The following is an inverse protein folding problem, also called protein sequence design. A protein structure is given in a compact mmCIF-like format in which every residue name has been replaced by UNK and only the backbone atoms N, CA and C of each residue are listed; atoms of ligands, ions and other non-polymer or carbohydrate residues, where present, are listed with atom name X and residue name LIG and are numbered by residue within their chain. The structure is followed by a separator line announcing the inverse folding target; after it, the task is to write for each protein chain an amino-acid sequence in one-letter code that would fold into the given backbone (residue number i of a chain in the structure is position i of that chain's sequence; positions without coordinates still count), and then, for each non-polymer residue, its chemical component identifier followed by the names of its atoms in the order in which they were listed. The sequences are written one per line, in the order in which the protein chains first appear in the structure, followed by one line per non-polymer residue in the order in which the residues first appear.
data_IF_513239947114
#
_entry.id   IF_513239947114
#
_cell.length_a   1.000
_cell.length_b   1.000
_cell.length_c   1.000
_cell.angle_alpha   90.00
_cell.angle_beta   90.00
_cell.angle_gamma   90.00
#
_symmetry.space_group_name_H-M   'P 1'
#
loop_
_entity.id
_entity.type
_entity.pdbx_description
1 polymer ?
#
# COMPACT_ATOMS: atom_id res chain seq x y z
N UNK A 1 -25.01 27.65 -53.94
CA UNK A 1 -23.46 28.17 -53.17
C UNK A 1 -23.86 27.89 -51.00
N UNK A 2 -25.11 27.67 -50.96
CA UNK A 2 -25.75 27.10 -49.36
C UNK A 2 -25.66 25.70 -49.24
N UNK A 3 -25.56 25.06 -50.01
CA UNK A 3 -25.56 23.76 -50.23
C UNK A 3 -23.77 23.54 -50.06
N UNK A 4 -23.30 23.70 -50.41
CA UNK A 4 -21.88 22.95 -50.47
C UNK A 4 -21.48 23.93 -48.57
N UNK A 5 -21.86 24.83 -48.12
CA UNK A 5 -21.23 25.25 -46.54
C UNK A 5 -22.05 24.45 -45.51
N UNK A 6 -23.37 23.85 -45.70
CA UNK A 6 -23.92 23.03 -45.34
C UNK A 6 -23.65 21.28 -44.88
N UNK A 7 -23.11 20.98 -46.26
CA UNK A 7 -21.54 19.63 -46.56
C UNK A 7 -20.64 19.94 -45.52
N UNK A 8 -19.76 21.04 -45.40
CA UNK A 8 -18.55 21.26 -44.73
C UNK A 8 -19.13 21.18 -43.58
N UNK A 9 -19.96 21.90 -43.06
CA UNK A 9 -20.41 21.41 -41.61
C UNK A 9 -20.89 20.29 -40.64
N UNK A 10 -21.64 19.82 -41.81
CA UNK A 10 -21.60 18.15 -41.50
C UNK A 10 -20.90 17.23 -41.27
N UNK A 11 -19.80 17.42 -42.13
CA UNK A 11 -18.67 17.07 -42.75
C UNK A 11 -17.48 17.23 -41.24
N UNK A 12 -16.98 18.18 -40.38
CA UNK A 12 -16.73 18.97 -39.56
C UNK A 12 -16.98 18.55 -37.97
N UNK A 13 -18.22 18.39 -38.19
CA UNK A 13 -19.31 17.97 -37.36
C UNK A 13 -18.98 16.31 -36.67
N UNK A 14 -19.06 15.63 -37.74
CA UNK A 14 -19.19 14.14 -37.89
C UNK A 14 -17.52 13.90 -37.69
N UNK A 15 -16.58 14.41 -37.75
CA UNK A 15 -15.17 14.71 -37.51
C UNK A 15 -14.78 14.69 -35.94
N UNK A 16 -15.32 15.78 -35.28
CA UNK A 16 -15.23 16.61 -33.89
C UNK A 16 -15.58 15.06 -33.38
N UNK A 17 -16.80 14.42 -33.53
CA UNK A 17 -17.76 13.47 -32.84
C UNK A 17 -17.41 12.15 -32.83
N UNK A 18 -16.82 11.85 -33.99
CA UNK A 18 -15.74 10.70 -34.18
C UNK A 18 -14.41 10.96 -33.27
N UNK A 19 -13.85 11.83 -33.45
CA UNK A 19 -12.75 11.65 -32.63
C UNK A 19 -12.83 11.94 -31.10
N UNK A 20 -13.79 12.60 -30.60
CA UNK A 20 -14.41 12.85 -29.37
C UNK A 20 -14.26 11.18 -28.57
N UNK A 21 -15.31 10.43 -29.61
CA UNK A 21 -15.83 8.87 -29.16
C UNK A 21 -14.53 7.95 -29.09
N UNK A 22 -13.38 8.34 -30.31
CA UNK A 22 -12.22 7.35 -30.19
C UNK A 22 -11.26 7.73 -29.06
N UNK A 23 -11.26 9.48 -28.31
CA UNK A 23 -10.44 9.61 -26.77
C UNK A 23 -11.09 8.78 -25.88
N UNK A 24 -12.60 9.10 -25.77
CA UNK A 24 -13.69 8.49 -25.12
C UNK A 24 -13.14 6.83 -24.46
N UNK A 25 -13.13 6.11 -25.85
CA UNK A 25 -12.80 4.48 -25.87
C UNK A 25 -11.21 4.44 -25.60
N UNK A 26 -9.87 5.41 -25.63
CA UNK A 26 -8.92 5.67 -25.39
C UNK A 26 -8.76 6.04 -24.14
N UNK A 27 -9.99 6.59 -23.03
CA UNK A 27 -9.31 6.74 -21.50
C UNK A 27 -10.15 5.10 -21.14
N UNK A 28 -11.62 5.03 -21.69
CA UNK A 28 -11.84 3.28 -21.13
C UNK A 28 -10.71 2.24 -21.02
N UNK A 29 -9.82 2.12 -21.96
CA UNK A 29 -8.61 1.51 -21.99
C UNK A 29 -7.46 1.52 -21.27
N UNK A 30 -7.37 2.32 -19.97
CA UNK A 30 -6.86 2.68 -18.98
C UNK A 30 -7.24 1.39 -18.21
N UNK A 31 -7.24 0.04 -17.99
CA UNK A 31 -7.71 -1.08 -17.28
C UNK A 31 -5.88 -1.74 -17.10
N UNK A 32 -5.81 -1.13 -16.09
CA UNK A 32 -5.19 -1.87 -14.40
C UNK A 32 -4.99 -0.93 -13.57
N UNK A 33 -5.94 -1.24 -12.28
CA UNK A 33 -5.41 -0.13 -10.84
C UNK A 33 -3.65 0.09 -10.87
N UNK A 34 -3.12 1.27 -10.01
CA UNK A 34 -1.80 1.15 -10.71
C UNK A 34 -0.64 -0.05 -10.17
N UNK A 35 -0.04 -1.09 -10.56
CA UNK A 35 0.77 -1.85 -10.35
C UNK A 35 1.28 -0.90 -10.07
N UNK A 36 1.58 -1.27 -8.64
CA UNK A 36 2.72 -0.09 -7.90
C UNK A 36 3.96 -0.29 -8.40
N UNK A 37 4.71 0.33 -9.17
CA UNK A 37 5.60 0.90 -10.34
C UNK A 37 6.94 0.21 -10.28
N UNK A 38 7.02 -0.66 -10.90
CA UNK A 38 8.78 -1.11 -11.34
C UNK A 38 9.90 0.03 -10.95
N UNK A 39 9.25 1.42 -11.13
CA UNK A 39 10.06 2.28 -10.76
C UNK A 39 10.19 2.80 -9.47
N UNK A 40 11.41 3.24 -8.63
CA UNK A 40 11.11 4.20 -7.39
C UNK A 40 12.04 5.17 -7.68
N UNK A 41 11.60 5.93 -9.07
CA UNK A 41 12.51 6.94 -9.22
C UNK A 41 11.52 8.18 -8.71
N UNK A 42 12.01 9.06 -7.85
CA UNK A 42 11.65 10.54 -7.66
C UNK A 42 11.53 11.76 -9.21
N UNK A 43 10.59 12.00 -9.19
CA UNK A 43 10.38 13.08 -9.92
C UNK A 43 9.79 14.49 -9.35
N UNK A 44 10.16 14.93 -9.87
CA UNK A 44 9.84 16.76 -9.42
C UNK A 44 8.47 16.86 -9.44
N UNK A 45 7.61 17.73 -8.76
CA UNK A 45 6.25 17.68 -8.26
C UNK A 45 5.44 16.28 -8.27
N UNK A 46 6.11 15.04 -8.26
CA UNK A 46 5.14 13.62 -7.51
C UNK A 46 4.42 13.84 -6.48
N UNK A 47 3.10 13.44 -6.55
CA UNK A 47 2.24 13.50 -5.40
C UNK A 47 1.78 12.53 -4.56
N UNK A 48 1.21 12.57 -3.44
CA UNK A 48 0.11 11.16 -2.78
C UNK A 48 -0.49 11.83 -2.10
N UNK A 49 -1.91 11.23 -2.73
CA UNK A 49 -2.95 11.50 -2.21
C UNK A 49 -3.25 11.45 -0.42
N UNK A 50 -2.43 10.48 0.07
CA UNK A 50 -2.55 11.13 1.67
C UNK A 50 -0.61 10.69 1.97
N UNK A 51 -0.81 11.07 3.71
CA UNK A 51 0.69 10.50 4.10
C UNK A 51 0.55 9.24 4.01
N UNK A 52 -0.35 8.17 4.39
CA UNK A 52 -0.07 6.60 4.41
C UNK A 52 0.52 6.65 3.16
N UNK A 53 -0.01 6.70 2.02
CA UNK A 53 0.81 6.48 0.62
C UNK A 53 1.96 7.42 0.21
N UNK A 54 2.14 7.83 0.91
CA UNK A 54 3.49 8.43 0.91
C UNK A 54 4.67 8.13 1.70
N UNK A 55 4.46 7.19 3.25
CA UNK A 55 5.01 6.68 3.56
C UNK A 55 5.18 5.38 3.46
N UNK A 56 4.28 4.86 2.93
CA UNK A 56 4.97 3.38 1.74
C UNK A 56 4.93 3.47 0.53
N UNK A 57 5.30 4.65 -0.15
CA UNK A 57 5.90 4.56 -1.50
C UNK A 57 7.54 4.93 -0.91
N UNK A 58 7.94 5.32 0.44
CA UNK A 58 9.33 5.20 0.54
C UNK A 58 9.58 4.36 1.19
N UNK A 59 8.49 3.94 2.20
CA UNK A 59 9.40 2.36 2.90
C UNK A 59 9.85 0.99 1.87
N UNK A 60 8.54 1.16 0.63
CA UNK A 60 8.89 0.43 -0.94
C UNK A 60 10.09 0.80 -1.19
N UNK A 61 10.23 2.02 -1.79
CA UNK A 61 11.98 2.51 -2.17
C UNK A 61 12.68 1.91 -0.81
N UNK A 62 12.61 1.94 -0.07
CA UNK A 62 14.00 1.73 1.07
C UNK A 62 14.13 0.37 1.12
N UNK A 63 12.90 -0.67 1.03
CA UNK A 63 13.68 -1.73 0.99
C UNK A 63 13.63 -2.31 -0.30
N UNK A 64 13.11 -1.58 -1.26
CA UNK A 64 13.98 -2.20 -2.80
C UNK A 64 15.30 -1.99 -3.01
N UNK A 65 15.80 -0.76 -2.32
CA UNK A 65 16.79 -0.66 -2.64
C UNK A 65 18.05 -0.86 -1.95
N UNK A 66 17.28 -1.52 -0.49
CA UNK A 66 18.10 -1.96 0.57
C UNK A 66 18.88 -0.75 1.49
N UNK A 67 18.26 0.19 1.99
CA UNK A 67 18.42 1.39 2.89
C UNK A 67 17.43 1.24 4.32
N UNK A 68 17.89 1.86 5.47
CA UNK A 68 17.09 2.26 6.02
C UNK A 68 17.13 3.54 6.40
N UNK A 69 15.66 4.25 6.53
CA UNK A 69 15.73 5.85 6.71
C UNK A 69 15.27 5.84 8.29
N UNK A 70 15.24 7.72 8.66
CA UNK A 70 14.46 8.07 10.00
C UNK A 70 13.73 8.94 9.34
N UNK A 71 12.41 9.37 10.07
CA UNK A 71 11.47 10.16 10.03
C UNK A 71 12.24 11.23 10.72
N UNK A 72 12.28 12.55 10.20
CA UNK A 72 12.60 13.96 11.41
C UNK A 72 11.37 13.82 12.56
N UNK A 73 11.42 14.08 13.60
CA UNK A 73 10.48 14.11 14.56
C UNK A 73 9.59 15.19 14.97
N UNK A 74 9.86 16.74 14.52
CA UNK A 74 9.89 17.53 14.53
C UNK A 74 8.89 18.19 13.96
N UNK A 75 8.05 17.99 12.81
CA UNK A 75 7.90 18.87 11.62
C UNK A 75 6.14 17.88 11.38
N UNK A 76 5.56 19.24 11.76
CA UNK A 76 3.76 18.73 11.12
C UNK A 76 3.21 19.24 10.00
N UNK A 77 4.18 20.06 9.33
CA UNK A 77 3.68 20.71 8.07
C UNK A 77 4.82 19.63 6.71
N UNK A 78 5.43 19.48 6.93
CA UNK A 78 6.45 18.77 6.14
C UNK A 78 6.77 17.14 6.71
N UNK A 79 6.69 16.17 5.60
CA UNK A 79 7.55 14.95 5.65
C UNK A 79 8.97 14.77 5.50
N UNK A 80 9.44 14.63 6.27
CA UNK A 80 11.06 14.78 6.08
C UNK A 80 11.84 13.53 6.93
N UNK A 81 12.21 13.06 5.89
CA UNK A 81 13.02 11.72 5.50
C UNK A 81 14.64 11.35 5.80
N UNK A 82 15.39 11.24 6.23
CA UNK A 82 16.99 11.43 6.48
C UNK A 82 17.55 9.94 6.47
N UNK A 83 18.50 9.34 5.12
CA UNK A 83 19.27 8.12 5.95
C UNK A 83 19.33 8.19 7.71
N UNK A 84 19.25 6.74 8.12
CA UNK A 84 19.52 6.09 9.46
C UNK A 84 21.14 6.52 9.70
N UNK A 85 22.18 6.49 8.49
CA UNK A 85 23.57 6.94 8.60
C UNK A 85 23.55 8.56 8.81
N UNK A 86 23.73 9.05 9.95
CA UNK A 86 24.29 10.59 10.26
C UNK A 86 24.91 11.37 9.35
N UNK A 87 25.84 10.66 8.83
CA UNK A 87 26.74 11.39 7.54
C UNK A 87 26.22 11.07 5.90
N UNK A 88 25.11 10.52 6.01
CA UNK A 88 24.21 10.06 4.63
C UNK A 88 23.86 11.42 3.82
N UNK A 89 24.31 11.95 3.04
CA UNK A 89 23.44 13.22 2.50
C UNK A 89 21.70 12.64 2.05
N UNK A 90 21.35 11.66 1.70
CA UNK A 90 20.19 11.01 1.41
C UNK A 90 18.87 11.81 2.16
N UNK A 91 17.99 12.46 1.76
CA UNK A 91 17.13 13.24 2.16
C UNK A 91 16.01 13.64 0.92
N UNK A 92 14.59 13.28 2.03
CA UNK A 92 13.57 13.55 1.56
C UNK A 92 12.89 14.85 1.97
N UNK A 93 12.17 15.79 1.21
CA UNK A 93 11.43 16.61 2.09
C UNK A 93 9.60 16.82 1.00
N UNK A 94 9.10 16.12 1.59
CA UNK A 94 7.49 16.29 1.15
C UNK A 94 7.04 16.98 2.09
N UNK A 95 5.93 18.03 1.24
CA UNK A 95 5.31 19.06 2.13
C UNK A 95 3.91 18.48 2.01
N UNK A 96 2.84 19.20 2.74
CA UNK A 96 1.58 18.98 2.65
C UNK A 96 1.13 20.18 1.67
N UNK A 97 0.21 20.08 0.74
CA UNK A 97 -0.71 20.87 -0.81
C UNK A 97 -1.41 21.15 0.58
N UNK A 98 -1.79 22.45 -0.15
CA UNK A 98 -3.11 23.41 0.41
C UNK A 98 -4.36 22.82 0.52
N UNK A 99 -4.43 21.85 0.17
CA UNK A 99 -5.75 21.32 0.34
C UNK A 99 -5.67 20.14 2.06
N UNK A 100 -4.67 20.46 2.38
CA UNK A 100 -4.35 19.53 3.75
C UNK A 100 -4.36 18.24 3.91
N UNK A 101 -4.73 17.72 2.76
CA UNK A 101 -4.46 16.12 2.69
C UNK A 101 -3.10 15.32 1.80
N UNK A 102 -3.01 15.95 0.56
CA UNK A 102 -2.33 16.01 -0.54
C UNK A 102 -0.71 16.24 -0.35
N UNK A 103 0.40 15.29 -0.19
CA UNK A 103 1.48 15.56 -0.22
C UNK A 103 2.61 15.29 -1.14
N UNK A 104 3.32 16.40 -1.67
CA UNK A 104 4.06 16.87 -2.55
C UNK A 104 5.31 16.66 -2.04
N UNK A 105 5.96 16.24 -3.17
CA UNK A 105 7.68 15.58 -3.09
C UNK A 105 8.69 17.52 -3.19
N UNK A 106 8.83 17.78 -2.53
CA UNK A 106 9.36 19.51 -2.54
C UNK A 106 10.75 19.44 -2.80
N UNK A 107 11.30 18.83 -2.23
CA UNK A 107 13.03 18.43 -2.41
C UNK A 107 13.31 17.46 -2.16
N UNK A 108 14.34 16.51 -2.85
CA UNK A 108 14.87 15.40 -2.41
C UNK A 108 16.26 15.22 -2.90
N UNK A 109 17.07 14.90 -1.94
CA UNK A 109 18.85 13.98 -2.57
C UNK A 109 18.48 12.55 -2.62
N UNK A 110 18.36 12.41 -3.58
CA UNK A 110 18.17 10.55 -3.69
C UNK A 110 19.52 9.36 -3.94
N UNK A 111 20.67 10.23 -3.91
CA UNK A 111 21.67 9.80 -3.99
C UNK A 111 22.59 9.45 -2.22
N UNK A 112 22.80 8.40 -2.17
CA UNK A 112 23.37 7.60 -0.90
C UNK A 112 24.92 7.70 -0.87
N UNK A 113 25.78 8.81 0.00
CA UNK A 113 26.67 8.69 0.16
C UNK A 113 27.37 7.97 1.48
N UNK A 114 26.59 6.76 1.81
CA UNK A 114 27.10 5.80 2.93
C UNK A 114 26.82 4.32 2.00
N UNK A 115 27.92 3.45 2.75
CA UNK A 115 27.67 2.49 2.14
C UNK A 115 26.53 1.46 2.44
N UNK A 116 25.80 0.37 2.06
CA UNK A 116 24.68 -0.27 2.57
C UNK A 116 25.51 -1.14 3.88
N UNK A 117 25.33 -0.54 5.02
CA UNK A 117 26.02 -0.88 5.98
C UNK A 117 24.74 -2.39 6.39
N UNK A 118 25.02 -3.47 6.61
CA UNK A 118 24.55 -4.96 6.75
C UNK A 118 23.71 -4.73 8.43
N UNK A 119 24.65 -3.25 9.31
CA UNK A 119 24.16 -3.46 10.26
C UNK A 119 23.13 -2.80 10.82
N UNK A 120 22.27 -1.81 9.65
CA UNK A 120 21.58 -1.59 9.44
C UNK A 120 20.01 -2.16 8.54
N UNK A 121 20.04 -3.55 9.74
CA UNK A 121 19.13 -4.21 9.45
C UNK A 121 17.71 -3.47 8.95
N UNK A 122 17.06 -4.30 7.82
CA UNK A 122 15.83 -3.29 7.12
C UNK A 122 14.78 -2.80 7.76
N UNK A 123 15.03 -1.89 8.43
CA UNK A 123 13.51 -1.11 9.67
C UNK A 123 12.22 -0.90 9.33
N UNK A 124 12.15 -0.76 7.70
CA UNK A 124 11.16 -0.76 7.13
C UNK A 124 10.33 -1.89 6.51
N UNK A 125 10.95 -2.91 6.59
CA UNK A 125 10.25 -4.00 6.72
C UNK A 125 9.45 -4.60 7.86
N UNK A 126 8.42 -3.63 8.28
CA UNK A 126 7.86 -4.00 9.42
C UNK A 126 6.25 -5.34 9.11
N UNK A 127 6.08 -5.87 10.21
CA UNK A 127 4.45 -6.25 10.28
C UNK A 127 3.76 -6.46 9.11
N UNK A 128 3.57 -4.80 9.58
CA UNK A 128 2.27 -4.54 8.71
C UNK A 128 2.74 -4.76 7.32
N UNK A 129 3.94 -3.84 6.97
CA UNK A 129 4.02 -3.59 5.80
C UNK A 129 4.12 -5.13 4.63
N UNK A 130 5.10 -6.06 5.61
CA UNK A 130 4.67 -7.29 4.90
C UNK A 130 3.39 -7.93 5.13
N UNK A 131 2.12 -7.99 6.33
CA UNK A 131 0.74 -8.28 5.35
C UNK A 131 0.63 -7.90 4.55
N UNK A 132 0.67 -6.29 4.41
CA UNK A 132 -0.12 -5.20 3.29
C UNK A 132 0.15 -6.01 1.62
N UNK A 133 2.09 -6.37 1.56
CA UNK A 133 2.35 -6.63 0.21
C UNK A 133 2.01 -8.43 0.19
N UNK A 134 1.71 -9.09 1.02
CA UNK A 134 1.66 -10.64 1.16
C UNK A 134 -0.08 -11.06 1.25
N UNK A 135 -0.97 -10.55 1.46
CA UNK A 135 -2.12 -10.88 1.78
C UNK A 135 -2.82 -11.53 1.04
N UNK A 136 -2.74 -11.11 -0.24
CA UNK A 136 -2.97 -11.94 -1.66
C UNK A 136 -2.65 -13.37 -1.71
N UNK A 137 -1.16 -13.30 -1.22
CA UNK A 137 -0.68 -14.66 -1.21
C UNK A 137 -1.51 -15.68 -0.06
N UNK A 138 -1.06 -15.03 1.29
CA UNK A 138 -1.68 -15.93 2.32
C UNK A 138 -3.40 -16.32 2.11
N UNK A 139 -3.91 -15.23 1.70
CA UNK A 139 -5.27 -15.66 0.84
C UNK A 139 -5.58 -16.50 0.32
N UNK A 140 -4.79 -16.89 -0.83
CA UNK A 140 -5.09 -17.99 -1.82
C UNK A 140 -4.47 -19.21 -1.38
N UNK A 141 -3.46 -19.26 -0.43
CA UNK A 141 -2.63 -20.26 0.27
C UNK A 141 -2.87 -20.34 1.91
N UNK A 142 -4.27 -20.91 2.52
CA UNK A 142 -4.07 -21.10 3.80
C UNK A 142 -2.93 -21.79 4.75
N UNK A 143 -2.77 -22.54 4.18
CA UNK A 143 -1.24 -23.30 4.71
C UNK A 143 -0.19 -22.34 4.99
N UNK A 144 0.19 -21.30 4.48
CA UNK A 144 1.05 -20.59 4.28
C UNK A 144 1.70 -20.26 5.86
N UNK A 145 2.90 -20.56 5.66
CA UNK A 145 3.47 -20.34 7.06
C UNK A 145 4.62 -19.30 6.95
N UNK A 146 4.86 -18.84 8.71
CA UNK A 146 5.55 -17.97 8.68
C UNK A 146 7.07 -18.25 7.83
N UNK A 147 7.76 -19.15 7.83
CA UNK A 147 9.18 -19.55 7.40
C UNK A 147 8.98 -18.77 5.53
N UNK A 148 7.57 -19.97 5.00
CA UNK A 148 7.51 -18.98 3.42
C UNK A 148 7.37 -17.93 3.73
N UNK A 149 6.92 -17.12 4.33
CA UNK A 149 6.87 -15.87 4.32
C UNK A 149 8.83 -14.78 4.44
N UNK A 150 9.12 -15.41 5.31
CA UNK A 150 10.48 -15.13 5.30
C UNK A 150 11.73 -15.42 3.78
N UNK A 151 11.19 -16.87 3.40
CA UNK A 151 11.39 -16.80 2.36
C UNK A 151 11.49 -16.03 1.28
N UNK A 152 10.09 -15.99 0.76
CA UNK A 152 9.35 -14.73 -0.63
C UNK A 152 10.05 -13.24 -0.09
N UNK A 153 10.09 -12.83 1.03
CA UNK A 153 11.07 -11.37 1.51
C UNK A 153 11.94 -11.73 0.97
N UNK A 154 12.91 -12.55 1.07
CA UNK A 154 13.93 -12.98 0.26
C UNK A 154 14.26 -12.84 -1.11
N UNK A 155 13.11 -13.52 -1.42
CA UNK A 155 13.50 -14.24 -2.90
C UNK A 155 13.09 -12.93 -3.75
N UNK A 156 11.88 -11.95 -2.93
CA UNK A 156 11.55 -10.90 -4.33
C UNK A 156 12.05 -9.57 -3.74
N UNK A 157 12.41 -9.19 -2.33
CA UNK A 157 13.19 -8.10 -2.22
C UNK A 157 14.87 -8.28 -1.66
N UNK A 158 15.27 -9.68 -1.88
CA UNK A 158 16.90 -9.57 -1.48
C UNK A 158 16.77 -9.29 0.32
N UNK A 159 15.44 -9.20 1.12
CA UNK A 159 15.86 -8.76 2.34
C UNK A 159 14.93 -9.85 3.54
N UNK A 160 15.99 -9.78 4.47
CA UNK A 160 16.01 -10.52 5.74
C UNK A 160 14.86 -9.95 6.55
N UNK A 161 14.08 -11.13 7.46
CA UNK A 161 12.87 -10.26 8.20
C UNK A 161 13.34 -11.53 9.36
N UNK A 162 13.12 -11.13 10.87
CA UNK A 162 13.20 -11.76 11.51
C UNK A 162 11.58 -12.96 11.49
N UNK A 163 11.88 -14.11 12.21
CA UNK A 163 10.64 -14.90 12.36
C UNK A 163 9.31 -14.04 13.12
N UNK A 164 9.70 -13.59 14.22
CA UNK A 164 8.68 -12.73 14.60
C UNK A 164 7.92 -11.87 13.62
N UNK A 165 8.52 -10.94 12.61
CA UNK A 165 8.24 -9.98 12.02
C UNK A 165 7.40 -10.69 10.88
N UNK A 166 7.79 -12.13 10.49
CA UNK A 166 7.16 -12.80 9.39
C UNK A 166 5.56 -13.67 10.19
N UNK A 167 5.88 -14.08 11.19
CA UNK A 167 4.81 -14.75 12.35
C UNK A 167 3.91 -13.22 12.66
N UNK A 168 3.94 -11.95 13.16
CA UNK A 168 2.90 -10.93 13.34
C UNK A 168 2.37 -10.59 11.68
N UNK A 169 3.25 -10.37 10.55
CA UNK A 169 2.68 -10.56 9.81
C UNK A 169 1.32 -11.10 9.13
N UNK A 170 1.71 -12.33 9.48
CA UNK A 170 0.78 -13.56 8.83
C UNK A 170 -0.33 -13.56 10.08
N UNK A 171 -0.33 -13.36 11.08
CA UNK A 171 -1.23 -13.17 11.94
C UNK A 171 -2.54 -12.03 11.42
N UNK A 172 -1.68 -10.49 11.38
CA UNK A 172 -2.62 -9.95 11.05
C UNK A 172 -3.32 -9.65 9.40
N UNK A 173 -2.47 -10.51 8.70
CA UNK A 173 -3.24 -10.94 7.52
C UNK A 173 -4.65 -11.71 7.78
N UNK A 174 -4.52 -12.69 8.68
CA UNK A 174 -5.55 -13.91 9.22
C UNK A 174 -6.76 -12.87 10.12
N UNK A 175 -6.35 -11.94 10.52
CA UNK A 175 -7.16 -11.06 11.43
C UNK A 175 -7.46 -10.07 10.71
N UNK A 176 -7.14 -10.16 9.30
CA UNK A 176 -8.11 -8.80 8.15
C UNK A 176 -8.73 -9.77 7.85
N UNK A 177 -8.57 -11.34 7.63
CA UNK A 177 -9.40 -12.20 6.45
C UNK A 177 -10.52 -12.66 7.07
N UNK A 178 -10.16 -13.15 8.71
CA UNK A 178 -11.11 -13.95 9.27
C UNK A 178 -11.91 -13.07 10.40
N UNK A 179 -11.41 -12.24 10.46
CA UNK A 179 -11.69 -11.03 11.72
C UNK A 179 -10.59 -11.61 13.18
N UNK A 180 -10.36 -10.33 13.93
CA UNK A 180 -9.39 -10.78 15.18
C UNK A 180 -10.17 -11.57 16.03
N UNK A 181 -9.95 -12.36 17.31
CA UNK A 181 -10.35 -13.25 18.26
C UNK A 181 -11.47 -12.48 19.58
N UNK A 182 -11.12 -11.31 19.41
CA UNK A 182 -12.23 -10.49 20.56
C UNK A 182 -13.53 -10.29 19.71
N UNK A 183 -13.90 -10.13 18.08
CA UNK A 183 -14.87 -10.48 17.71
C UNK A 183 -15.09 -11.67 17.48
N UNK A 184 -14.75 -12.65 17.19
CA UNK A 184 -15.07 -14.04 17.53
C UNK A 184 -15.66 -14.17 19.18
N UNK A 185 -15.12 -13.85 19.95
CA UNK A 185 -15.24 -13.97 21.63
C UNK A 185 -16.81 -13.38 21.67
N UNK A 186 -16.71 -11.82 21.26
CA UNK A 186 -18.13 -11.33 20.97
C UNK A 186 -19.14 -11.83 20.59
N UNK A 187 -19.40 -12.68 19.86
CA UNK A 187 -20.05 -13.56 19.25
C UNK A 187 -20.94 -14.36 20.16
N UNK A 188 -19.97 -15.52 20.80
CA UNK A 188 -19.63 -16.54 21.55
C UNK A 188 -21.43 -16.50 22.45
N UNK A 189 -21.92 -15.46 22.91
CA UNK A 189 -23.07 -15.40 23.47
C UNK A 189 -24.35 -15.70 22.58
N UNK A 190 -24.42 -14.66 21.55
CA UNK A 190 -25.27 -14.91 20.53
C UNK A 190 -25.10 -16.31 19.77
N UNK A 191 -24.43 -17.00 19.44
CA UNK A 191 -24.12 -18.38 19.44
C UNK A 191 -24.89 -19.46 20.32
N UNK A 192 -24.68 -18.76 21.23
CA UNK A 192 -24.90 -19.64 22.22
C UNK A 192 -27.18 -19.78 22.28
N UNK A 193 -27.22 -18.28 22.40
CA UNK A 193 -28.28 -18.39 22.33
C UNK A 193 -29.66 -18.79 20.86
N UNK A 194 -28.87 -18.89 19.47
CA UNK A 194 -29.25 -19.59 18.52
C UNK A 194 -28.96 -21.05 18.42
N UNK A 195 -27.77 -21.71 19.27
CA UNK A 195 -28.47 -23.09 19.55
C UNK A 195 -29.49 -23.56 19.92
N UNK A 196 -29.78 -23.22 21.33
CA UNK A 196 -30.87 -23.05 22.06
C UNK A 196 -32.41 -22.90 21.56
N UNK A 197 -32.22 -22.06 20.37
CA UNK A 197 -33.66 -21.75 19.91
C UNK A 197 -33.84 -22.77 18.56
N UNK A 198 -32.47 -23.24 17.84
CA UNK A 198 -32.61 -23.95 16.69
C UNK A 198 -33.14 -24.98 16.96
N UNK A 199 -32.46 -25.91 17.73
CA UNK A 199 -32.15 -27.11 18.65
C UNK A 199 -32.59 -27.29 19.74
N UNK A 200 -33.79 -27.84 19.88
CA UNK A 200 -34.62 -27.73 21.19
C UNK A 200 -34.07 -28.91 21.93
N UNK A 201 -33.66 -29.01 22.94
CA UNK A 201 -33.10 -29.81 23.95
C UNK A 201 -31.66 -30.22 24.07
N UNK A 202 -30.69 -28.98 23.50
CA UNK A 202 -29.50 -28.87 22.94
C UNK A 202 -29.52 -28.18 23.94
N UNK A 203 -27.98 -28.60 25.01
CA UNK A 203 -27.60 -27.66 26.23
C UNK A 203 -26.09 -26.44 25.90
N UNK A 204 -26.33 -25.36 25.72
CA UNK A 204 -25.13 -24.32 26.04
C UNK A 204 -25.18 -23.31 26.62
N UNK A 205 -24.15 -23.48 27.50
CA UNK A 205 -24.02 -22.42 28.49
C UNK A 205 -22.70 -21.63 27.67
N UNK A 206 -23.02 -20.30 28.24
CA UNK A 206 -22.15 -19.45 28.11
C UNK A 206 -21.52 -18.55 29.46
N UNK A 207 -20.28 -18.45 30.14
CA UNK A 207 -20.54 -17.82 31.67
C UNK A 207 -19.27 -17.30 31.13
N UNK A 208 -19.50 -15.54 30.76
CA UNK A 208 -18.31 -14.75 30.45
C UNK A 208 -18.13 -14.60 32.01
N UNK A 209 -16.66 -14.68 32.25
CA UNK A 209 -15.86 -13.80 33.52
C UNK A 209 -15.63 -12.62 33.32
#
# INVERSE_FOLDING_TARGET
MKDLEEELQGSVLGNVVRETKNIAEEMEKVSDPPVFNELCDLRPRMTWPTLEDCRDFFKFKAIKQKFSFRQHRNDKVRYILLCKDEECKWTITAIIARDGHTFILRKYNDEHTCETNEKNKYCQATSPWVAKHFQDKVRDHPNYKPKDLEADMFTKFGVEISYWTAWSARTLILENLNGNYEEGFALVTELCRQIKKDNPGSIAECSLL
#
